data_IF_415949087334
#
_entry.id   IF_415949087334
#
_cell.length_a   1.000
_cell.length_b   1.000
_cell.length_c   1.000
_cell.angle_alpha   90.00
_cell.angle_beta   90.00
_cell.angle_gamma   90.00
#
_symmetry.space_group_name_H-M   'P 1'
#
loop_
_entity.id
_entity.type
_entity.pdbx_description
1 polymer ?
#
# COMPACT_ATOMS: atom_id res chain seq x y z
N UNK A 1 82.21 -6.07 7.00
CA UNK A 1 81.14 -6.01 5.84
C UNK A 1 79.51 -6.06 6.86
N UNK A 2 79.22 -4.80 7.30
CA UNK A 2 78.08 -4.43 7.99
C UNK A 2 76.71 -4.36 7.42
N UNK A 3 75.74 -5.81 6.74
CA UNK A 3 74.28 -5.10 6.60
C UNK A 3 73.48 -4.64 7.31
N UNK A 4 73.43 -3.48 6.93
CA UNK A 4 72.37 -2.82 8.22
C UNK A 4 70.93 -3.10 7.03
N UNK A 5 69.89 -3.63 7.99
CA UNK A 5 68.78 -3.89 7.26
C UNK A 5 67.60 -2.81 8.09
N UNK A 6 67.55 -2.16 6.89
CA UNK A 6 65.98 -0.68 7.09
C UNK A 6 65.01 -2.01 7.17
N UNK A 7 64.44 -1.73 8.24
CA UNK A 7 62.99 -1.99 8.42
C UNK A 7 62.01 -0.93 8.13
N UNK A 8 61.51 -0.83 7.00
CA UNK A 8 60.57 -0.04 6.94
C UNK A 8 58.97 -0.78 7.52
N UNK A 9 58.45 -0.01 8.44
CA UNK A 9 57.42 0.03 9.00
C UNK A 9 56.29 0.84 8.07
N UNK A 10 55.44 -0.46 7.82
CA UNK A 10 54.13 0.20 7.02
C UNK A 10 53.15 0.62 7.91
N UNK A 11 53.30 1.88 8.45
CA UNK A 11 51.90 2.33 8.90
C UNK A 11 50.34 2.05 8.06
N UNK A 12 49.44 0.84 7.96
CA UNK A 12 48.40 1.23 7.44
C UNK A 12 47.63 1.57 7.65
N UNK A 13 47.09 2.75 7.68
CA UNK A 13 46.57 4.02 8.66
C UNK A 13 45.21 3.38 8.07
N UNK A 14 44.48 3.03 9.50
CA UNK A 14 43.06 2.38 9.15
C UNK A 14 42.52 4.43 8.86
N UNK A 15 42.10 4.22 7.37
CA UNK A 15 40.71 5.06 7.09
C UNK A 15 39.80 4.72 7.96
N UNK A 16 39.11 5.47 9.14
CA UNK A 16 38.05 5.31 9.65
C UNK A 16 37.36 5.44 8.76
N UNK A 17 36.54 4.42 8.51
CA UNK A 17 35.14 5.11 7.15
C UNK A 17 34.15 5.80 7.77
N UNK A 18 34.21 7.13 7.79
CA UNK A 18 33.07 7.60 8.64
C UNK A 18 31.88 6.96 8.04
N UNK A 19 31.16 6.29 9.03
CA UNK A 19 29.70 5.30 8.83
C UNK A 19 28.86 6.69 8.37
N UNK A 20 28.64 6.69 7.45
CA UNK A 20 27.82 7.96 6.60
C UNK A 20 26.08 7.42 7.16
N UNK A 21 26.05 7.80 8.40
CA UNK A 21 24.71 7.78 8.86
C UNK A 21 23.74 7.53 7.78
N UNK A 22 22.22 6.90 8.46
CA UNK A 22 21.70 6.52 6.87
C UNK A 22 21.15 8.07 6.32
N UNK A 23 21.18 8.21 4.58
CA UNK A 23 21.37 9.25 4.48
C UNK A 23 19.72 10.15 4.43
N UNK A 24 19.41 11.10 5.20
CA UNK A 24 18.43 11.89 5.26
C UNK A 24 17.61 12.01 3.82
N UNK A 25 15.95 11.73 4.16
CA UNK A 25 15.15 11.91 3.49
C UNK A 25 15.53 12.99 2.46
N UNK A 26 15.45 13.11 1.31
CA UNK A 26 14.70 14.67 1.08
C UNK A 26 14.08 14.41 -0.33
N UNK A 27 12.98 15.37 -0.60
CA UNK A 27 11.78 15.62 -1.74
C UNK A 27 12.66 16.13 -2.65
N UNK A 28 12.24 15.61 -3.96
CA UNK A 28 13.18 16.50 -5.10
C UNK A 28 11.78 18.13 -5.34
N UNK A 29 13.01 18.76 -5.55
CA UNK A 29 12.01 19.94 -5.90
C UNK A 29 10.74 20.10 -6.87
N UNK A 30 10.63 18.87 -7.59
CA UNK A 30 9.83 18.61 -8.47
C UNK A 30 9.00 17.36 -8.25
N UNK A 31 7.61 17.00 -7.63
CA UNK A 31 7.15 15.84 -7.31
C UNK A 31 7.29 15.45 -8.46
N UNK A 32 7.32 13.85 -8.42
CA UNK A 32 6.97 12.71 -9.60
C UNK A 32 5.46 12.64 -9.95
N UNK A 33 5.02 12.45 -11.02
CA UNK A 33 3.62 12.28 -11.53
C UNK A 33 3.46 11.34 -10.79
N UNK A 34 2.66 10.84 -10.08
CA UNK A 34 1.26 9.99 -9.40
C UNK A 34 0.43 9.58 -10.13
N UNK A 35 0.25 8.71 -10.30
CA UNK A 35 -0.99 7.99 -11.95
C UNK A 35 -1.98 8.10 -10.40
N UNK A 36 -3.47 8.60 -10.33
CA UNK A 36 -4.64 8.46 -10.07
C UNK A 36 -5.66 8.33 -11.30
N UNK A 37 -5.36 8.20 -12.58
CA UNK A 37 -6.13 7.87 -13.23
C UNK A 37 -5.99 5.95 -13.24
N UNK A 38 -7.36 6.31 -13.10
CA UNK A 38 -8.50 4.45 -13.23
C UNK A 38 -8.66 4.52 -14.39
N UNK A 39 -8.62 3.41 -14.99
CA UNK A 39 -9.44 3.58 -15.92
C UNK A 39 -10.82 3.65 -16.43
N UNK A 40 -11.40 4.32 -17.15
CA UNK A 40 -12.81 4.68 -17.22
C UNK A 40 -13.87 3.94 -17.01
N UNK A 41 -13.68 2.65 -16.61
CA UNK A 41 -14.67 1.37 -16.18
C UNK A 41 -14.62 1.43 -14.53
N UNK A 42 -13.92 2.25 -14.28
CA UNK A 42 -13.47 2.51 -12.75
C UNK A 42 -14.39 3.52 -12.08
N UNK A 43 -14.03 4.84 -13.48
CA UNK A 43 -14.96 5.90 -12.86
C UNK A 43 -16.35 6.05 -12.51
N UNK A 44 -16.91 5.32 -13.27
CA UNK A 44 -18.30 5.06 -13.21
C UNK A 44 -18.98 4.54 -12.01
N UNK A 45 -17.85 3.59 -11.13
CA UNK A 45 -18.21 3.05 -9.80
C UNK A 45 -17.49 3.69 -8.41
N UNK A 46 -16.41 3.82 -9.01
CA UNK A 46 -15.85 4.88 -7.68
C UNK A 46 -15.01 6.88 -8.18
N UNK A 47 -16.04 7.78 -7.75
CA UNK A 47 -15.30 8.64 -8.43
C UNK A 47 -13.87 8.82 -8.19
N UNK A 48 -13.00 9.60 -9.24
CA UNK A 48 -11.64 10.19 -9.24
C UNK A 48 -11.96 10.93 -7.75
N UNK A 49 -10.92 11.21 -6.77
CA UNK A 49 -10.45 11.75 -5.69
C UNK A 49 -10.49 13.11 -6.02
N UNK A 50 -11.52 14.03 -5.73
CA UNK A 50 -11.21 15.52 -5.72
C UNK A 50 -9.52 15.80 -6.28
N UNK A 51 -9.60 16.66 -7.15
CA UNK A 51 -7.93 17.45 -8.13
C UNK A 51 -7.70 17.74 -6.56
N UNK A 52 -6.90 17.09 -6.04
CA UNK A 52 -5.88 17.80 -5.11
C UNK A 52 -4.60 18.48 -5.75
N UNK A 53 -4.50 19.89 -5.67
CA UNK A 53 -3.43 20.24 -6.61
C UNK A 53 -2.14 19.73 -5.82
N UNK A 54 -1.95 19.29 -4.48
CA UNK A 54 -0.88 19.14 -4.11
C UNK A 54 -0.62 17.55 -3.78
N UNK A 55 -1.36 16.99 -4.70
CA UNK A 55 -1.60 15.34 -4.35
C UNK A 55 -0.27 14.34 -4.81
N UNK A 56 0.34 15.09 -5.73
CA UNK A 56 2.14 14.43 -5.80
C UNK A 56 3.17 15.23 -5.16
N UNK A 57 2.72 15.96 -4.65
CA UNK A 57 4.29 15.90 -3.06
C UNK A 57 3.19 15.13 -2.12
N UNK A 58 2.15 14.99 -1.64
CA UNK A 58 1.57 14.42 -0.62
C UNK A 58 1.81 13.01 -0.54
N UNK A 59 1.70 12.29 -1.86
CA UNK A 59 2.25 10.94 -2.36
C UNK A 59 3.37 11.06 -1.95
N UNK A 60 4.45 11.43 -2.56
CA UNK A 60 5.59 11.82 -2.31
C UNK A 60 6.27 11.73 -0.95
N UNK A 61 5.80 12.31 -0.33
CA UNK A 61 5.63 12.58 1.40
C UNK A 61 4.98 11.02 1.70
N UNK A 62 4.15 10.87 1.60
CA UNK A 62 3.87 9.31 1.74
C UNK A 62 4.87 8.23 1.51
N UNK A 63 5.69 7.94 -0.06
CA UNK A 63 5.80 6.97 -0.01
C UNK A 63 7.26 7.36 0.58
N UNK A 64 8.19 8.13 1.63
CA UNK A 64 8.73 8.60 2.35
C UNK A 64 8.63 8.05 3.62
N UNK A 65 7.15 8.51 4.17
CA UNK A 65 6.78 7.89 5.18
C UNK A 65 6.34 6.02 5.02
N UNK A 66 6.25 5.47 4.40
CA UNK A 66 5.94 3.96 3.93
C UNK A 66 7.44 3.35 3.71
N UNK A 67 8.25 3.90 3.81
CA UNK A 67 9.77 3.14 3.47
C UNK A 67 10.74 3.58 5.12
N UNK A 68 10.22 4.68 5.79
CA UNK A 68 10.31 5.09 6.82
C UNK A 68 9.96 4.04 8.20
N UNK A 69 11.42 3.38 8.49
CA UNK A 69 11.58 2.61 10.21
C UNK A 69 11.35 3.20 11.34
N UNK A 70 11.35 5.02 11.48
CA UNK A 70 11.31 6.08 12.39
C UNK A 70 9.22 5.78 12.79
N UNK A 71 8.43 5.35 11.42
CA UNK A 71 7.30 5.29 12.21
C UNK A 71 7.15 3.53 12.62
N UNK A 72 8.22 2.89 12.91
CA UNK A 72 7.71 2.08 14.21
C UNK A 72 8.34 2.70 15.93
N UNK A 73 7.85 2.00 16.70
CA UNK A 73 8.27 2.43 17.83
C UNK A 73 9.79 1.96 18.69
N UNK A 74 10.16 1.17 18.01
CA UNK A 74 11.76 1.09 17.90
C UNK A 74 12.84 0.76 16.59
N UNK A 75 11.87 1.51 15.69
CA UNK A 75 13.08 1.98 14.81
C UNK A 75 13.23 0.28 13.70
N UNK A 76 12.29 -0.42 14.50
CA UNK A 76 12.43 -2.09 13.49
C UNK A 76 12.16 -2.49 11.92
N UNK A 77 10.99 -1.77 11.87
CA UNK A 77 10.15 -2.03 10.58
C UNK A 77 9.36 -0.78 10.13
N UNK A 78 8.92 -0.95 8.66
CA UNK A 78 8.47 0.18 8.19
C UNK A 78 6.95 -0.85 7.55
N UNK A 79 6.04 0.19 6.86
CA UNK A 79 5.16 0.05 5.90
C UNK A 79 5.58 -1.39 4.68
N UNK A 80 7.02 -1.07 4.38
CA UNK A 80 7.44 -1.84 3.22
C UNK A 80 8.15 -3.18 3.85
N UNK A 81 8.33 -3.54 5.06
CA UNK A 81 8.86 -4.57 6.29
C UNK A 81 7.68 -5.52 5.71
N UNK A 82 6.24 -5.74 5.34
CA UNK A 82 5.45 -6.15 5.17
C UNK A 82 4.79 -6.46 4.21
N UNK A 83 4.58 -4.83 3.47
CA UNK A 83 4.27 -4.54 2.10
C UNK A 83 5.40 -4.40 1.05
N UNK A 84 5.59 -5.96 0.36
CA UNK A 84 7.17 -5.90 -0.57
C UNK A 84 6.50 -5.60 -1.63
N UNK A 85 6.76 -4.51 -2.27
CA UNK A 85 6.91 -4.11 -3.88
C UNK A 85 6.96 -5.40 -4.50
N UNK A 86 7.86 -6.33 -4.91
CA UNK A 86 8.13 -7.36 -5.37
C UNK A 86 7.04 -8.62 -5.40
N UNK A 87 6.15 -8.33 -4.95
CA UNK A 87 5.03 -9.47 -4.57
C UNK A 87 3.83 -8.55 -4.45
N UNK A 88 3.75 -7.77 -5.35
CA UNK A 88 2.42 -6.58 -5.27
C UNK A 88 1.67 -6.20 -4.18
N UNK A 89 3.26 -5.45 -3.40
CA UNK A 89 2.94 -5.11 -1.80
C UNK A 89 2.04 -5.83 -0.41
N UNK A 90 3.05 -7.06 -1.42
CA UNK A 90 1.96 -8.33 -0.16
C UNK A 90 2.97 -9.03 0.06
N UNK A 91 3.52 -10.45 1.13
CA UNK A 91 4.09 -10.37 1.86
C UNK A 91 4.00 -12.22 1.06
N UNK A 92 5.02 -12.89 1.05
CA UNK A 92 5.11 -14.36 0.58
C UNK A 92 5.46 -15.39 1.78
N UNK A 93 4.75 -15.02 2.70
CA UNK A 93 4.54 -15.05 4.15
C UNK A 93 3.13 -15.45 4.68
N UNK A 94 2.89 -16.27 5.49
CA UNK A 94 1.55 -16.52 5.83
C UNK A 94 0.88 -15.78 6.81
N UNK A 95 2.09 -14.97 7.54
CA UNK A 95 2.35 -13.91 8.95
C UNK A 95 2.80 -13.42 8.22
N UNK A 96 2.88 -12.46 8.87
CA UNK A 96 4.31 -11.23 9.27
C UNK A 96 5.17 -11.32 10.23
N UNK A 97 6.30 -10.44 10.53
CA UNK A 97 6.84 -10.42 11.56
C UNK A 97 7.17 -8.89 12.08
N UNK A 98 6.51 -8.66 13.15
CA UNK A 98 6.49 -7.12 13.42
C UNK A 98 7.60 -7.16 14.20
N UNK A 99 7.39 -5.67 15.03
CA UNK A 99 8.79 -4.95 15.66
C UNK A 99 9.62 -5.70 16.67
N UNK A 100 9.07 -6.95 17.14
CA UNK A 100 9.66 -7.82 18.52
C UNK A 100 9.75 -9.07 17.90
N UNK A 101 9.80 -9.36 16.15
CA UNK A 101 9.65 -10.26 16.03
C UNK A 101 8.29 -11.62 16.19
N UNK A 102 7.50 -11.17 17.16
CA UNK A 102 5.73 -11.47 17.20
C UNK A 102 5.48 -11.45 15.82
N UNK A 103 4.61 -12.92 15.64
CA UNK A 103 3.68 -12.80 14.51
C UNK A 103 2.69 -12.04 14.26
N UNK A 104 2.28 -11.32 13.19
CA UNK A 104 0.78 -10.71 12.94
C UNK A 104 -0.38 -11.92 12.93
N UNK A 105 -1.40 -11.18 13.62
CA UNK A 105 -2.62 -12.90 12.81
C UNK A 105 -3.42 -12.94 11.86
N UNK A 106 -2.53 -12.59 10.77
CA UNK A 106 -3.01 -12.39 9.47
C UNK A 106 -2.25 -11.97 9.01
N UNK A 107 -2.19 -12.39 6.92
CA UNK A 107 -1.13 -12.26 5.98
C UNK A 107 -1.46 -10.82 6.22
N UNK A 108 -0.30 -10.13 5.65
CA UNK A 108 -0.22 -8.48 4.92
C UNK A 108 -1.02 -8.88 3.07
N UNK A 109 -1.89 -7.74 3.06
CA UNK A 109 -2.96 -8.03 1.80
C UNK A 109 -2.06 -7.21 0.65
N UNK A 110 -2.21 -7.57 -0.25
CA UNK A 110 -1.86 -6.32 -1.41
C UNK A 110 -2.15 -5.01 -1.17
N UNK A 111 -1.75 -4.23 -1.97
CA UNK A 111 -1.93 -2.73 -2.08
C UNK A 111 -2.35 -2.62 -3.75
N UNK A 112 -2.99 -2.88 -4.40
CA UNK A 112 -3.22 -2.82 -5.61
C UNK A 112 -4.99 -2.05 -5.44
N UNK A 113 -4.93 -1.05 -5.87
CA UNK A 113 -6.21 -0.37 -5.93
C UNK A 113 -6.40 -0.08 -4.90
N UNK A 114 -6.17 0.14 -3.80
CA UNK A 114 -6.40 0.41 -2.15
C UNK A 114 -7.63 1.48 -2.41
N UNK A 115 -7.70 2.57 -3.00
CA UNK A 115 -8.64 3.95 -2.96
C UNK A 115 -9.91 3.33 -3.45
N UNK A 116 -9.99 2.21 -3.84
CA UNK A 116 -11.37 1.79 -5.01
C UNK A 116 -11.83 0.92 -4.28
N UNK A 117 -11.68 0.16 -2.78
CA UNK A 117 -12.15 -0.65 -1.60
C UNK A 117 -12.88 0.40 -1.11
N UNK A 118 -14.53 -0.92 -0.64
CA UNK A 118 -15.26 0.02 0.29
C UNK A 118 -14.65 -0.44 2.09
N UNK A 119 -14.04 -1.19 2.28
CA UNK A 119 -13.80 -1.25 3.50
C UNK A 119 -12.08 -2.17 3.47
N UNK A 120 -11.18 -1.82 4.78
CA UNK A 120 -10.12 -1.98 4.85
C UNK A 120 -10.16 -3.27 6.26
N UNK A 121 -8.33 -3.97 5.97
CA UNK A 121 -8.43 -5.03 6.26
C UNK A 121 -9.32 -6.42 6.03
N UNK A 122 -8.80 -7.54 6.90
CA UNK A 122 -9.54 -8.99 5.95
C UNK A 122 -11.37 -9.02 6.52
N UNK A 123 -10.96 -8.10 7.65
CA UNK A 123 -12.64 -8.24 8.83
C UNK A 123 -13.12 -6.75 8.47
N UNK A 124 -12.80 -5.62 7.41
CA UNK A 124 -13.78 -4.45 7.13
C UNK A 124 -13.51 -3.50 8.63
N UNK A 125 -12.49 -3.69 9.45
CA UNK A 125 -12.53 -3.06 10.97
C UNK A 125 -12.28 -1.28 10.50
N UNK A 126 -11.75 -0.92 9.50
CA UNK A 126 -11.50 0.51 9.17
C UNK A 126 -12.41 1.02 7.76
N UNK A 127 -13.11 2.04 7.47
CA UNK A 127 -14.22 2.91 7.19
C UNK A 127 -13.32 3.66 5.81
N UNK A 128 -12.45 4.26 5.89
CA UNK A 128 -11.55 4.67 4.97
C UNK A 128 -10.04 4.66 5.01
N UNK A 129 -9.57 4.57 3.99
CA UNK A 129 -8.01 4.51 4.03
C UNK A 129 -6.78 5.39 4.40
N UNK A 130 -7.68 6.67 4.95
CA UNK A 130 -6.82 7.28 6.20
C UNK A 130 -7.07 6.69 7.47
N UNK A 131 -7.82 6.35 7.84
CA UNK A 131 -8.38 5.63 8.98
C UNK A 131 -7.34 4.31 9.70
N UNK A 132 -7.59 3.52 7.90
CA UNK A 132 -6.47 2.15 7.66
C UNK A 132 -5.22 2.45 8.14
N UNK A 133 -4.73 3.69 7.07
CA UNK A 133 -2.97 3.55 7.49
C UNK A 133 -2.43 3.69 8.79
N UNK A 134 -2.93 4.54 9.83
CA UNK A 134 -2.63 4.49 10.78
C UNK A 134 -2.24 3.60 11.72
N UNK A 135 -3.56 2.42 12.02
CA UNK A 135 -4.16 1.84 12.35
C UNK A 135 -2.72 0.57 12.94
N UNK A 136 -2.06 0.03 11.92
CA UNK A 136 -0.67 -0.48 11.97
C UNK A 136 0.31 -0.17 12.63
N UNK A 137 0.77 1.58 12.60
CA UNK A 137 1.56 2.16 13.22
C UNK A 137 0.77 2.27 15.13
N UNK A 138 -0.41 1.72 15.30
CA UNK A 138 -0.65 1.50 16.77
C UNK A 138 -1.03 0.14 17.20
N UNK A 139 -0.75 -0.42 16.26
CA UNK A 139 -0.84 -2.20 16.41
C UNK A 139 0.63 -2.53 16.98
N UNK A 140 0.36 -3.27 18.47
CA UNK A 140 1.55 -3.57 19.10
C UNK A 140 2.43 -4.63 18.76
N UNK A 141 1.88 -5.63 17.96
CA UNK A 141 2.96 -6.76 16.97
C UNK A 141 3.23 -5.88 16.25
N UNK A 142 2.62 -5.04 15.44
CA UNK A 142 3.20 -4.27 14.26
C UNK A 142 4.00 -3.16 14.26
N UNK A 143 3.64 -2.29 14.40
CA UNK A 143 4.50 -0.91 14.31
C UNK A 143 4.62 -0.48 16.15
N UNK A 144 3.74 -0.62 16.65
CA UNK A 144 4.05 -0.48 18.52
C UNK A 144 4.00 0.93 19.26
N UNK A 145 3.47 1.79 18.59
CA UNK A 145 3.00 2.95 19.27
C UNK A 145 1.89 3.10 20.14
N UNK A 146 2.06 3.34 21.08
CA UNK A 146 0.43 3.40 21.88
C UNK A 146 -0.81 4.38 21.54
N UNK A 147 0.02 5.40 20.98
CA UNK A 147 -0.58 6.83 20.75
C UNK A 147 -0.44 7.58 19.59
N UNK A 148 -0.79 7.97 18.43
CA UNK A 148 -0.31 8.65 17.62
C UNK A 148 0.62 10.01 17.70
N UNK A 149 0.00 10.92 18.78
CA UNK A 149 0.98 11.84 19.44
C UNK A 149 1.97 11.76 19.89
N UNK A 150 2.53 10.29 20.82
CA UNK A 150 4.01 9.83 20.47
C UNK A 150 4.71 10.01 19.50
N UNK A 151 4.19 9.83 18.21
CA UNK A 151 4.56 9.62 16.96
C UNK A 151 5.31 11.14 16.00
N UNK A 152 3.88 11.75 16.32
CA UNK A 152 3.96 13.50 16.16
C UNK A 152 5.24 13.82 16.53
N UNK A 153 5.24 13.59 18.15
CA UNK A 153 6.55 14.41 19.16
C UNK A 153 7.66 13.89 18.38
N UNK A 154 7.74 12.67 18.15
CA UNK A 154 9.19 11.65 17.59
C UNK A 154 9.36 12.49 16.09
N UNK A 155 8.70 12.82 15.33
CA UNK A 155 8.77 13.19 13.60
C UNK A 155 9.04 14.88 13.81
N UNK A 156 8.30 15.44 15.09
CA UNK A 156 9.01 17.31 15.40
C UNK A 156 10.39 16.93 16.06
N UNK A 157 10.78 16.17 16.52
CA UNK A 157 12.45 15.80 17.15
C UNK A 157 13.06 15.62 15.74
N UNK A 158 12.99 14.98 15.36
CA UNK A 158 13.67 14.97 14.20
C UNK A 158 13.88 15.78 12.65
N UNK A 159 14.84 16.66 12.62
CA UNK A 159 15.19 17.70 11.96
C UNK A 159 14.70 17.58 10.40
N UNK A 160 14.68 16.38 9.73
CA UNK A 160 14.28 16.31 8.44
C UNK A 160 13.27 16.54 7.94
N UNK A 161 11.89 15.88 9.30
CA UNK A 161 10.46 15.80 8.60
C UNK A 161 9.55 16.96 8.53
N UNK A 162 10.04 18.08 9.40
CA UNK A 162 9.29 19.82 9.23
C UNK A 162 9.73 20.03 7.51
N UNK A 163 10.70 19.99 6.75
CA UNK A 163 11.15 20.70 5.38
C UNK A 163 10.23 19.19 4.57
N UNK A 164 9.68 17.90 5.19
CA UNK A 164 9.02 17.30 4.19
C UNK A 164 7.87 17.46 4.00
N UNK A 165 7.49 17.90 5.20
CA UNK A 165 5.88 18.83 5.31
C UNK A 165 5.67 19.75 4.84
N UNK A 166 6.58 20.69 4.96
CA UNK A 166 6.46 22.24 4.34
C UNK A 166 6.24 21.96 2.82
N UNK A 167 7.38 20.92 1.91
CA UNK A 167 7.49 20.55 1.09
C UNK A 167 6.01 19.87 0.24
N UNK A 168 5.26 19.05 1.22
CA UNK A 168 4.12 18.56 1.05
C UNK A 168 2.37 18.52 1.04
N UNK A 169 2.53 20.26 1.98
CA UNK A 169 1.53 20.58 2.50
C UNK A 169 1.49 22.37 2.41
N UNK A 170 3.18 23.10 2.71
CA UNK A 170 3.08 24.07 2.54
C UNK A 170 3.22 24.64 3.88
N UNK A 171 3.10 24.08 4.73
CA UNK A 171 3.55 23.96 5.88
C UNK A 171 4.24 23.40 6.95
N UNK A 172 5.42 23.13 8.23
CA UNK A 172 5.73 22.38 8.47
C UNK A 172 5.26 21.78 9.57
N UNK A 173 4.27 22.21 9.99
CA UNK A 173 3.40 21.14 10.78
C UNK A 173 2.88 20.13 10.82
N UNK A 174 3.37 19.12 11.75
CA UNK A 174 3.26 17.94 11.80
C UNK A 174 2.25 17.16 12.40
N UNK A 175 0.90 16.84 12.51
CA UNK A 175 -0.26 15.86 12.56
C UNK A 175 -0.64 14.62 12.27
N UNK A 176 -1.61 14.28 12.93
CA UNK A 176 -1.82 12.66 12.43
C UNK A 176 -2.35 12.88 11.32
N UNK A 177 -3.21 13.78 11.03
CA UNK A 177 -3.94 14.07 9.44
C UNK A 177 -3.24 13.94 8.36
N UNK A 178 -2.33 15.09 8.55
CA UNK A 178 -0.87 15.21 7.62
C UNK A 178 -0.43 13.98 7.28
N UNK A 179 0.04 13.10 8.45
CA UNK A 179 0.37 11.93 8.09
C UNK A 179 -0.51 10.84 7.53
N UNK A 180 -1.88 10.96 7.84
CA UNK A 180 -2.54 9.96 7.23
C UNK A 180 -2.85 10.64 5.74
N UNK A 181 -2.93 11.43 5.43
CA UNK A 181 -3.19 12.29 4.26
C UNK A 181 -2.01 11.81 2.80
N UNK A 182 -0.64 11.96 3.52
CA UNK A 182 0.39 11.61 2.98
C UNK A 182 0.62 10.12 2.61
N UNK A 183 0.07 9.33 3.69
CA UNK A 183 0.16 8.06 3.24
C UNK A 183 -0.92 7.56 2.55
N UNK A 184 -2.48 8.16 2.39
CA UNK A 184 -3.49 7.64 2.26
C UNK A 184 -2.93 8.17 0.40
N UNK A 185 -2.07 9.37 0.33
CA UNK A 185 -2.07 9.76 -1.39
C UNK A 185 -1.11 8.92 -1.82
N UNK A 186 -0.06 8.30 -1.20
CA UNK A 186 0.98 7.46 -1.42
C UNK A 186 -0.04 6.00 -2.23
N UNK A 187 -0.86 5.37 -1.17
CA UNK A 187 -1.63 4.25 -1.39
C UNK A 187 -2.59 4.48 -2.17
N UNK A 188 -3.32 5.37 -2.38
CA UNK A 188 -4.21 5.56 -3.60
C UNK A 188 -3.48 5.90 -5.34
N UNK A 189 -1.97 6.54 -4.87
CA UNK A 189 -1.13 5.68 -6.51
C UNK A 189 -1.05 4.67 -7.04
N UNK A 190 -1.39 3.79 -6.12
CA UNK A 190 -0.95 2.16 -6.52
C UNK A 190 -1.94 1.82 -6.96
N UNK A 191 -2.28 1.89 -8.38
CA UNK A 191 -3.54 1.95 -9.55
C UNK A 191 -2.81 0.82 -10.76
N UNK A 192 -3.42 -0.51 -10.75
CA UNK A 192 -3.23 -0.98 -12.08
C UNK A 192 -4.84 -1.34 -12.64
N UNK A 193 -5.03 -1.09 -13.69
CA UNK A 193 -6.01 -0.98 -14.59
C UNK A 193 -5.29 -1.67 -16.32
N UNK A 194 -4.34 -2.04 -16.58
CA UNK A 194 -4.18 -2.24 -17.85
C UNK A 194 -3.71 -3.44 -18.05
N UNK A 195 -4.47 -4.80 -16.94
CA UNK A 195 -4.43 -6.17 -17.69
C UNK A 195 -5.45 -6.13 -18.53
N UNK A 196 -5.37 -7.31 -19.34
CA UNK A 196 -5.81 -8.14 -20.32
C UNK A 196 -6.83 -7.39 -20.05
N UNK A 197 -7.98 -8.33 -19.24
CA UNK A 197 -9.22 -8.25 -18.62
C UNK A 197 -9.47 -6.44 -18.71
N UNK A 198 -8.69 -6.07 -18.23
CA UNK A 198 -9.27 -4.42 -17.93
C UNK A 198 -9.69 -4.06 -19.51
N UNK A 199 -8.27 -3.87 -20.59
CA UNK A 199 -8.76 -3.82 -21.95
C UNK A 199 -9.80 -3.90 -22.67
N UNK A 200 -10.17 -5.45 -22.11
CA UNK A 200 -11.55 -5.97 -22.86
C UNK A 200 -12.89 -5.99 -21.82
N UNK A 201 -12.47 -5.31 -20.70
CA UNK A 201 -13.71 -4.97 -20.16
C UNK A 201 -13.80 -3.86 -20.51
N UNK A 202 -12.99 -2.85 -20.83
CA UNK A 202 -13.03 -1.19 -21.44
C UNK A 202 -14.01 -1.25 -22.82
N UNK A 203 -13.24 -2.36 -23.54
CA UNK A 203 -14.18 -2.47 -25.18
C UNK A 203 -15.92 -2.99 -25.05
N UNK A 204 -15.78 -4.00 -23.82
CA UNK A 204 -17.29 -4.08 -23.71
C UNK A 204 -18.34 -3.09 -23.19
N UNK A 205 -17.79 -1.92 -22.49
CA UNK A 205 -18.32 -1.07 -21.95
C UNK A 205 -19.51 -0.50 -22.71
N UNK A 206 -20.77 -0.11 -22.71
CA UNK A 206 -21.90 0.14 -21.60
C UNK A 206 -22.87 -1.79 -21.01
N UNK A 207 -22.41 -2.32 -20.93
CA UNK A 207 -22.87 -3.91 -21.07
C UNK A 207 -22.21 -4.46 -19.89
N UNK A 208 -20.92 -3.99 -19.47
CA UNK A 208 -20.09 -5.03 -18.74
C UNK A 208 -20.40 -5.12 -16.89
N UNK A 209 -20.89 -4.03 -16.70
CA UNK A 209 -21.73 -3.62 -15.22
C UNK A 209 -22.82 -3.55 -14.88
N UNK A 210 -23.76 -4.55 -15.23
CA UNK A 210 -25.16 -4.78 -14.46
C UNK A 210 -24.56 -5.24 -12.74
N UNK A 211 -25.26 -4.35 -11.79
CA UNK A 211 -24.79 -4.04 -10.50
C UNK A 211 -25.01 -5.51 -9.95
N UNK A 212 -26.58 -6.32 -10.55
CA UNK A 212 -26.53 -7.39 -10.71
C UNK A 212 -25.87 -8.87 -11.28
N UNK A 213 -24.72 -8.60 -11.69
CA UNK A 213 -23.67 -9.32 -11.83
C UNK A 213 -24.22 -10.52 -12.81
N UNK A 214 -24.84 -9.83 -14.12
CA UNK A 214 -25.94 -10.78 -15.18
C UNK A 214 -24.58 -10.52 -16.46
N UNK A 215 -23.54 -10.31 -16.12
CA UNK A 215 -22.65 -10.96 -17.65
C UNK A 215 -23.17 -12.78 -18.62
N UNK A 216 -24.69 -12.25 -18.69
CA UNK A 216 -25.04 -13.64 -19.41
C UNK A 216 -24.48 -13.52 -21.28
N UNK A 217 -23.59 -13.83 -21.35
CA UNK A 217 -23.77 -14.57 -22.82
C UNK A 217 -23.52 -13.61 -24.19
N UNK A 218 -23.23 -12.32 -24.06
CA UNK A 218 -23.24 -11.88 -25.19
C UNK A 218 -21.90 -10.39 -25.19
N UNK A 219 -21.06 -11.07 -24.11
CA UNK A 219 -19.89 -9.89 -23.93
C UNK A 219 -18.77 -10.91 -24.73
N UNK A 220 -18.75 -10.05 -25.68
CA UNK A 220 -17.21 -10.86 -26.57
C UNK A 220 -15.92 -9.72 -25.80
N UNK A 221 -15.12 -10.34 -25.12
CA UNK A 221 -13.82 -9.80 -24.49
C UNK A 221 -12.95 -10.54 -25.55
N UNK A 222 -13.34 -9.24 -26.38
CA UNK A 222 -11.53 -9.48 -27.65
C UNK A 222 -10.51 -8.74 -27.42
N UNK A 223 -9.21 -9.43 -27.41
CA UNK A 223 -8.41 -9.67 -26.46
C UNK A 223 -7.84 -10.56 -25.74
N UNK A 224 -8.76 -11.77 -25.27
CA UNK A 224 -8.67 -12.21 -24.61
C UNK A 224 -8.42 -13.92 -25.28
N UNK A 225 -7.60 -14.67 -25.30
CA UNK A 225 -7.59 -15.55 -26.33
C UNK A 225 -8.28 -16.58 -26.02
N UNK A 226 -8.56 -17.76 -26.28
CA UNK A 226 -9.63 -18.74 -26.09
C UNK A 226 -9.26 -19.63 -24.44
N UNK A 227 -8.31 -19.80 -24.06
CA UNK A 227 -8.23 -20.45 -22.62
C UNK A 227 -8.48 -19.47 -21.66
N UNK A 228 -8.05 -17.95 -21.93
CA UNK A 228 -8.62 -16.84 -20.66
C UNK A 228 -9.96 -16.89 -21.11
N UNK A 229 -10.79 -16.66 -21.97
CA UNK A 229 -12.05 -16.46 -22.47
C UNK A 229 -13.21 -17.88 -21.63
N UNK A 230 -12.57 -18.77 -21.78
CA UNK A 230 -12.71 -19.53 -20.97
C UNK A 230 -12.70 -19.86 -19.66
N UNK A 231 -11.83 -19.62 -18.79
CA UNK A 231 -11.57 -19.27 -17.58
C UNK A 231 -12.61 -18.17 -16.82
N UNK A 232 -12.61 -16.95 -18.15
CA UNK A 232 -13.24 -15.79 -17.48
C UNK A 232 -15.12 -16.71 -17.20
N UNK A 233 -15.49 -17.68 -18.28
CA UNK A 233 -17.12 -18.06 -18.41
C UNK A 233 -16.98 -18.98 -17.37
N UNK A 234 -16.22 -19.65 -16.96
CA UNK A 234 -15.86 -20.57 -15.52
C UNK A 234 -15.84 -19.86 -14.53
N UNK A 235 -14.87 -18.64 -14.65
CA UNK A 235 -15.46 -17.48 -13.30
C UNK A 235 -16.66 -17.25 -12.94
N UNK A 236 -17.38 -16.50 -13.80
CA UNK A 236 -18.68 -15.94 -13.68
C UNK A 236 -20.11 -16.75 -14.09
N UNK A 237 -19.55 -17.88 -14.49
CA UNK A 237 -20.91 -19.19 -14.65
C UNK A 237 -20.21 -20.48 -13.71
N UNK A 238 -20.17 -21.30 -13.75
CA UNK A 238 -20.02 -22.68 -13.53
C UNK A 238 -20.03 -23.08 -11.74
N UNK A 239 -18.42 -22.03 -11.95
CA UNK A 239 -17.30 -22.37 -10.81
C UNK A 239 -17.97 -21.55 -9.54
N UNK A 240 -18.72 -20.30 -9.88
CA UNK A 240 -19.36 -19.12 -9.67
C UNK A 240 -18.43 -18.28 -8.40
N UNK A 241 -16.80 -18.38 -8.70
CA UNK A 241 -15.80 -17.36 -7.81
C UNK A 241 -16.59 -16.09 -8.03
N UNK A 242 -17.02 -15.68 -8.78
CA UNK A 242 -17.92 -14.05 -8.77
C UNK A 242 -18.38 -13.81 -8.10
N UNK A 243 -19.44 -14.46 -7.24
CA UNK A 243 -20.43 -14.33 -6.16
C UNK A 243 -19.51 -14.28 -4.82
N UNK A 244 -18.25 -14.19 -4.55
CA UNK A 244 -17.63 -13.69 -4.04
C UNK A 244 -16.21 -12.62 -4.20
N UNK A 245 -16.15 -13.09 -5.62
CA UNK A 245 -14.96 -12.19 -6.19
C UNK A 245 -15.42 -11.27 -7.47
N UNK A 246 -16.60 -10.78 -6.84
CA UNK A 246 -17.14 -9.93 -8.02
C UNK A 246 -16.59 -8.66 -8.28
N UNK A 247 -17.19 -7.94 -9.08
CA UNK A 247 -16.57 -6.72 -9.61
C UNK A 247 -15.39 -6.66 -10.03
N UNK A 248 -15.06 -5.08 -10.72
CA UNK A 248 -13.69 -4.23 -10.91
C UNK A 248 -12.42 -5.41 -10.71
N UNK A 249 -12.32 -5.19 -9.18
CA UNK A 249 -11.47 -5.53 -8.33
C UNK A 249 -11.19 -6.96 -7.76
N UNK A 250 -12.21 -7.92 -8.36
CA UNK A 250 -12.35 -9.21 -7.89
C UNK A 250 -12.32 -9.47 -5.63
N UNK A 251 -12.72 -8.12 -5.52
CA UNK A 251 -12.78 -7.80 -4.20
C UNK A 251 -14.33 -8.38 -3.42
N UNK A 252 -15.21 -8.41 -4.82
CA UNK A 252 -16.58 -8.58 -4.52
C UNK A 252 -17.39 -6.71 -4.27
N UNK A 253 -18.64 -7.08 -4.82
CA UNK A 253 -19.03 -5.61 -4.65
C UNK A 253 -19.45 -4.64 -3.11
N UNK A 254 -18.57 -5.10 -2.50
CA UNK A 254 -18.99 -3.97 -0.84
C UNK A 254 -19.90 -4.57 -0.51
N UNK A 255 -20.73 -5.84 -0.53
CA UNK A 255 -22.19 -6.33 0.39
C UNK A 255 -21.99 -7.01 1.03
N UNK A 256 -20.96 -7.72 1.31
CA UNK A 256 -20.63 -8.38 2.54
C UNK A 256 -19.41 -8.98 2.35
N UNK A 257 -18.87 -9.36 4.03
CA UNK A 257 -17.50 -10.23 3.97
C UNK A 257 -18.09 -12.06 3.96
N UNK A 258 -17.37 -12.25 2.91
CA UNK A 258 -17.60 -13.67 2.31
C UNK A 258 -16.87 -14.06 3.98
N UNK A 259 -17.65 -15.26 4.77
CA UNK A 259 -16.94 -16.09 5.47
C UNK A 259 -16.37 -17.66 4.81
N UNK A 260 -15.09 -17.40 4.85
CA UNK A 260 -14.10 -18.69 4.57
C UNK A 260 -14.66 -19.89 5.20
N UNK A 261 -14.60 -19.71 6.27
CA UNK A 261 -14.83 -20.62 7.19
C UNK A 261 -13.57 -21.15 8.47
N UNK A 262 -12.42 -19.78 7.69
CA UNK A 262 -10.61 -20.04 8.84
C UNK A 262 -10.97 -19.00 9.79
N UNK A 263 -11.91 -17.93 10.31
CA UNK A 263 -12.25 -17.16 11.41
C UNK A 263 -13.36 -17.76 11.83
N UNK A 264 -13.24 -17.79 13.55
CA UNK A 264 -14.30 -18.06 14.39
C UNK A 264 -15.67 -16.95 14.26
N UNK A 265 -16.79 -17.73 14.43
CA UNK A 265 -17.90 -16.69 14.35
C UNK A 265 -17.75 -15.18 14.71
N UNK A 266 -17.09 -14.60 15.74
CA UNK A 266 -16.89 -13.75 16.64
C UNK A 266 -16.34 -12.12 15.12
N UNK A 267 -16.21 -12.59 13.89
CA UNK A 267 -15.23 -11.82 12.82
C UNK A 267 -15.68 -11.51 12.15
N UNK A 268 -17.41 -11.47 12.53
CA UNK A 268 -18.10 -10.57 11.18
C UNK A 268 -18.74 -9.60 11.27
N UNK A 269 -18.12 -9.17 10.51
CA UNK A 269 -19.22 -7.46 10.65
C UNK A 269 -20.12 -7.42 9.61
N UNK A 270 -21.27 -7.31 10.55
CA UNK A 270 -22.79 -7.25 9.78
C UNK A 270 -22.81 -5.94 9.77
N UNK A 271 -22.68 -5.33 8.36
CA UNK A 271 -22.96 -3.98 8.07
C UNK A 271 -24.06 -3.88 8.18
N UNK A 272 -25.21 -3.38 9.18
CA UNK A 272 -26.24 -2.90 9.02
C UNK A 272 -26.48 -0.88 8.56
#
# INVERSE_FOLDING_TARGET
ALLSVVLATYWVGCSTLEESGPSRPVLPETAPEYRTEVAQIFDVVFPTPQEDPLFNQKAQLGRVLFHDRMLSQNGAVSCNSCHLQSHGFAEPKALSSGLRKELTERNASHLANPAQQSAYFWDGRANNLSEQVTMPIENHVEMGFQELSSLVLRMNDLDYYPPLFEAAFGTSDIDVNNIQKALAAFLSSMVTCHSKADEAAAEAMPHFWDPWGVVAGDITLDGLDALEREGFELFHGEAQCANCHGGPHFSGWGMEFADNGLEGASSYFSGT
#
